data_IF_104268773463
#
_entry.id   IF_104268773463
#
_cell.length_a   1.000
_cell.length_b   1.000
_cell.length_c   1.000
_cell.angle_alpha   90.00
_cell.angle_beta   90.00
_cell.angle_gamma   90.00
#
_symmetry.space_group_name_H-M   'P 1'
#
loop_
_entity.id
_entity.type
_entity.pdbx_description
1 polymer ?
#
# COMPACT_ATOMS: atom_id res chain seq x y z
N UNK A 1 3.54 -16.75 -12.59
CA UNK A 1 2.34 -15.94 -13.10
C UNK A 1 0.46 -16.15 -13.02
N UNK A 2 0.11 -15.58 -12.52
CA UNK A 2 -1.50 -16.23 -12.69
C UNK A 2 -2.42 -14.19 -12.98
N UNK A 3 -2.17 -14.60 -14.71
CA UNK A 3 -3.06 -14.09 -15.52
C UNK A 3 -2.05 -12.69 -15.75
N UNK A 4 -2.74 -11.78 -15.40
CA UNK A 4 -1.81 -10.67 -15.21
C UNK A 4 -0.98 -9.83 -14.02
N UNK A 5 -1.39 -10.85 -12.85
CA UNK A 5 -0.11 -11.03 -11.49
C UNK A 5 0.70 -11.58 -11.51
N UNK A 6 2.18 -11.20 -10.95
CA UNK A 6 3.40 -11.09 -10.90
C UNK A 6 3.06 -11.49 -9.09
N UNK A 7 3.66 -12.56 -8.47
CA UNK A 7 4.20 -12.98 -7.50
C UNK A 7 5.45 -13.23 -7.43
N UNK A 8 5.63 -12.15 -6.12
CA UNK A 8 7.42 -12.75 -5.93
C UNK A 8 7.68 -12.69 -4.19
N UNK A 9 8.68 -13.74 -4.20
CA UNK A 9 8.95 -14.02 -2.63
C UNK A 9 10.69 -13.35 -2.77
N UNK A 10 10.44 -13.31 -1.18
CA UNK A 10 11.94 -12.14 -0.88
C UNK A 10 12.20 -13.23 0.55
N UNK A 11 13.57 -13.77 0.34
CA UNK A 11 14.08 -14.47 1.31
C UNK A 11 13.19 -16.17 0.96
N UNK A 12 12.99 -16.29 0.07
CA UNK A 12 13.19 -17.85 -0.73
C UNK A 12 13.38 -18.11 -2.09
N UNK A 13 14.10 -19.41 -1.92
CA UNK A 13 14.41 -20.87 -1.50
C UNK A 13 15.92 -20.49 -0.41
N UNK A 14 16.34 -19.05 -0.54
CA UNK A 14 17.32 -18.93 -0.25
C UNK A 14 17.35 -17.90 0.58
N UNK A 15 18.17 -18.10 2.24
CA UNK A 15 18.46 -16.55 2.83
C UNK A 15 18.37 -15.44 2.35
N UNK A 16 18.38 -14.68 2.52
CA UNK A 16 17.97 -13.12 1.86
C UNK A 16 18.14 -11.93 3.04
N UNK A 17 19.29 -11.57 3.58
CA UNK A 17 19.19 -10.38 4.86
C UNK A 17 18.28 -9.78 4.29
N UNK A 18 18.15 -8.42 4.84
CA UNK A 18 16.76 -6.90 4.79
C UNK A 18 16.11 -7.48 3.65
N UNK A 19 15.79 -8.31 3.09
CA UNK A 19 14.39 -9.22 2.54
C UNK A 19 13.35 -8.17 2.36
N UNK A 20 12.81 -7.14 3.41
CA UNK A 20 11.77 -6.29 3.59
C UNK A 20 12.38 -5.35 2.40
N UNK A 21 13.80 -4.36 2.39
CA UNK A 21 14.32 -3.56 1.71
C UNK A 21 14.59 -4.44 0.46
N UNK A 22 14.77 -5.05 0.09
CA UNK A 22 14.55 -5.80 -1.20
C UNK A 22 13.34 -5.85 -2.07
N UNK A 23 12.65 -6.12 -1.41
CA UNK A 23 10.97 -6.17 -1.53
C UNK A 23 10.68 -4.54 -1.77
N UNK A 24 10.80 -3.70 -1.09
CA UNK A 24 10.47 -2.44 -1.45
C UNK A 24 11.46 -1.95 -2.41
N UNK A 25 12.70 -2.21 -2.59
CA UNK A 25 13.39 -1.65 -3.24
C UNK A 25 12.81 -2.41 -5.09
N UNK A 26 12.70 -3.06 -5.13
CA UNK A 26 12.05 -4.10 -6.31
C UNK A 26 10.76 -3.12 -6.56
N UNK A 27 9.67 -3.22 -5.72
CA UNK A 27 8.54 -2.03 -5.77
C UNK A 27 8.82 -1.24 -6.66
N UNK A 28 9.45 -0.28 -5.98
CA UNK A 28 9.64 1.21 -6.08
C UNK A 28 10.46 1.46 -7.57
N UNK A 29 11.35 0.30 -8.15
CA UNK A 29 11.55 0.52 -9.61
C UNK A 29 10.90 0.08 -10.25
N UNK A 30 10.09 -1.08 -10.12
CA UNK A 30 8.87 -1.20 -11.22
C UNK A 30 8.55 0.03 -11.41
N UNK A 31 8.01 0.77 -10.62
CA UNK A 31 6.98 1.92 -10.86
C UNK A 31 8.03 2.77 -11.56
N UNK A 32 8.77 2.97 -10.96
CA UNK A 32 9.78 3.84 -11.66
C UNK A 32 9.90 3.83 -13.38
N UNK A 33 10.05 2.10 -13.48
CA UNK A 33 10.33 1.51 -14.84
C UNK A 33 8.85 1.68 -16.05
N UNK A 34 7.87 1.22 -14.96
CA UNK A 34 6.33 1.83 -15.85
C UNK A 34 6.14 3.50 -16.48
N UNK A 35 6.68 4.01 -15.16
CA UNK A 35 6.17 5.06 -15.63
C UNK A 35 7.15 5.83 -16.90
N UNK A 36 8.10 5.13 -16.86
CA UNK A 36 9.43 5.75 -18.09
C UNK A 36 8.39 5.01 -19.16
N UNK A 37 8.07 3.95 -19.16
CA UNK A 37 7.51 3.00 -20.58
C UNK A 37 6.45 3.39 -20.99
N UNK A 38 5.09 4.12 -19.98
CA UNK A 38 4.06 4.65 -20.61
C UNK A 38 4.28 6.19 -20.93
N UNK A 39 5.22 6.98 -20.41
CA UNK A 39 5.68 7.86 -21.48
C UNK A 39 5.91 7.47 -23.00
N UNK A 40 6.96 6.67 -23.31
CA UNK A 40 7.16 5.94 -24.30
C UNK A 40 5.83 5.53 -25.03
N UNK A 41 4.56 4.67 -24.36
CA UNK A 41 3.72 4.10 -25.03
C UNK A 41 2.78 5.13 -25.40
N UNK A 42 2.37 6.16 -24.53
CA UNK A 42 1.49 7.09 -24.74
C UNK A 42 1.64 8.11 -26.31
N UNK A 43 2.85 8.26 -26.09
CA UNK A 43 3.40 8.73 -27.66
C UNK A 43 3.15 7.87 -28.79
N UNK A 44 3.66 6.65 -28.33
CA UNK A 44 3.08 5.90 -29.94
C UNK A 44 1.96 5.20 -30.07
N UNK A 45 1.52 4.79 -29.20
CA UNK A 45 0.03 4.07 -28.72
C UNK A 45 -1.05 4.51 -27.66
N UNK A 46 -0.79 5.90 -27.74
CA UNK A 46 -2.13 6.27 -27.14
C UNK A 46 -2.32 5.45 -25.89
N UNK A 47 -1.52 4.41 -24.90
CA UNK A 47 -1.87 3.33 -24.04
C UNK A 47 -0.99 3.88 -22.72
N UNK A 48 -2.00 3.97 -21.86
CA UNK A 48 -1.32 3.65 -20.54
C UNK A 48 -1.75 2.87 -19.65
N UNK A 49 -0.79 2.02 -19.14
CA UNK A 49 -0.97 1.13 -18.04
C UNK A 49 -0.48 1.36 -16.49
N UNK A 50 -1.66 0.89 -15.43
CA UNK A 50 -1.31 1.34 -14.41
C UNK A 50 -1.20 -0.55 -13.64
N UNK A 51 -0.02 -0.39 -12.35
CA UNK A 51 0.12 -1.25 -11.50
C UNK A 51 0.03 -1.09 -10.13
N UNK A 52 -0.37 -1.75 -9.73
CA UNK A 52 -0.31 -1.78 -7.64
C UNK A 52 0.47 -2.90 -7.30
N UNK A 53 0.47 -2.61 -6.35
CA UNK A 53 2.04 -3.78 -5.72
C UNK A 53 1.28 -3.45 -4.36
N UNK A 54 1.16 -4.99 -3.42
CA UNK A 54 0.98 -5.10 -2.08
C UNK A 54 2.32 -5.81 -1.35
N UNK A 55 2.61 -5.70 -0.33
CA UNK A 55 4.31 -6.08 -0.02
C UNK A 55 3.30 -6.68 1.43
N UNK A 56 3.71 -7.59 2.03
CA UNK A 56 3.40 -7.95 3.48
C UNK A 56 4.70 -8.81 3.96
N UNK A 57 5.09 -8.82 5.32
CA UNK A 57 6.51 -9.61 5.88
C UNK A 57 5.51 -10.36 6.42
N UNK A 58 6.11 -12.11 6.54
CA UNK A 58 5.37 -12.92 7.25
C UNK A 58 5.60 -14.15 7.47
N UNK A 59 5.49 -15.05 8.45
CA UNK A 59 5.68 -16.18 8.15
C UNK A 59 4.59 -17.30 7.16
N UNK A 60 5.44 -18.03 6.28
CA UNK A 60 4.58 -18.64 5.21
C UNK A 60 5.00 -19.85 4.99
N UNK A 61 4.35 -21.46 4.66
CA UNK A 61 4.82 -22.25 4.35
C UNK A 61 5.46 -21.77 3.00
N UNK A 62 6.41 -22.72 2.77
CA UNK A 62 7.27 -22.75 1.41
C UNK A 62 7.68 -24.22 1.03
N UNK A 63 7.52 -24.82 -0.02
CA UNK A 63 8.06 -25.66 -0.72
C UNK A 63 7.44 -26.45 -2.46
N UNK A 64 7.83 -27.26 -2.35
CA UNK A 64 7.16 -27.92 -3.82
C UNK A 64 5.72 -28.11 -3.56
N UNK A 65 4.83 -27.67 -3.69
CA UNK A 65 3.64 -28.11 -3.55
C UNK A 65 3.34 -28.73 -5.22
N UNK A 66 1.91 -29.40 -5.41
CA UNK A 66 1.48 -30.02 -6.70
C UNK A 66 1.36 -31.39 -6.52
N UNK A 67 1.17 -32.01 -7.80
CA UNK A 67 1.20 -33.51 -7.73
C UNK A 67 1.94 -33.81 -8.18
N UNK A 68 2.59 -35.19 -8.32
CA UNK A 68 3.72 -36.22 -8.49
C UNK A 68 4.25 -35.61 -10.38
N UNK A 69 3.54 -35.27 -11.03
CA UNK A 69 3.36 -34.81 -12.36
C UNK A 69 3.77 -33.58 -12.41
N UNK A 70 3.21 -32.50 -11.73
CA UNK A 70 3.28 -31.29 -11.52
C UNK A 70 3.93 -30.74 -10.40
N UNK A 71 4.93 -30.66 -9.68
CA UNK A 71 5.62 -29.66 -8.45
C UNK A 71 5.91 -28.37 -9.27
N UNK A 72 5.25 -27.47 -8.44
CA UNK A 72 5.95 -25.79 -8.54
C UNK A 72 6.39 -25.53 -7.04
N UNK A 73 7.54 -24.71 -6.96
CA UNK A 73 8.21 -24.25 -5.99
C UNK A 73 7.48 -22.92 -5.56
N UNK A 74 6.53 -23.11 -4.08
CA UNK A 74 5.21 -21.98 -4.22
C UNK A 74 5.21 -21.70 -2.53
N UNK A 75 4.72 -20.53 -2.26
CA UNK A 75 4.10 -20.53 -0.59
C UNK A 75 2.56 -20.38 -0.46
N UNK A 76 2.14 -20.75 0.53
CA UNK A 76 1.19 -20.99 0.92
C UNK A 76 0.95 -20.08 2.66
N UNK A 77 -0.27 -19.39 2.38
CA UNK A 77 -0.72 -19.06 3.92
C UNK A 77 -1.02 -17.70 4.42
N UNK A 78 -1.88 -16.92 5.01
CA UNK A 78 -3.13 -16.68 5.51
C UNK A 78 -1.74 -14.72 5.00
N UNK A 79 -0.32 -15.27 5.13
CA UNK A 79 0.53 -13.97 4.75
C UNK A 79 0.77 -13.43 3.13
N UNK A 80 0.46 -14.54 2.44
CA UNK A 80 0.48 -14.42 1.08
C UNK A 80 -0.93 -14.11 0.24
N UNK A 81 -2.07 -14.02 1.18
CA UNK A 81 -3.63 -14.23 0.90
C UNK A 81 -3.39 -12.51 1.26
N UNK A 82 -2.79 -12.14 2.62
CA UNK A 82 -2.84 -10.70 3.02
C UNK A 82 -1.82 -9.41 1.85
N UNK A 83 -0.77 -10.19 0.98
CA UNK A 83 -0.45 -9.55 0.35
C UNK A 83 -0.94 -9.24 -0.95
N UNK A 84 -1.97 -10.41 -1.50
CA UNK A 84 -2.50 -9.88 -2.45
C UNK A 84 -3.80 -9.09 -2.15
N UNK A 85 -4.66 -9.27 -0.89
CA UNK A 85 -5.32 -7.73 -0.39
C UNK A 85 -4.52 -6.57 -0.47
N UNK A 86 -3.22 -6.15 0.08
CA UNK A 86 -2.91 -5.43 0.13
C UNK A 86 -2.80 -4.84 -1.50
N UNK A 87 -2.10 -5.35 -2.43
CA UNK A 87 -2.27 -4.93 -4.15
C UNK A 87 -3.72 -4.72 -4.35
N UNK A 88 -4.92 -4.97 -3.80
CA UNK A 88 -6.16 -4.76 -4.36
C UNK A 88 -6.47 -3.68 -4.07
N UNK A 89 -6.75 -3.17 -2.43
CA UNK A 89 -6.10 -2.25 -2.25
C UNK A 89 -5.87 -0.67 -2.52
N UNK A 90 -4.82 -1.00 -3.08
CA UNK A 90 -4.12 0.26 -3.77
C UNK A 90 -5.21 0.86 -4.57
N UNK A 91 -6.38 0.50 -5.18
CA UNK A 91 -6.96 0.43 -5.87
C UNK A 91 -8.23 1.30 -5.74
N UNK A 92 -8.43 1.48 -4.16
CA UNK A 92 -9.56 1.86 -3.33
C UNK A 92 -8.70 3.24 -3.03
N UNK A 93 -7.53 3.38 -2.11
CA UNK A 93 -7.11 4.62 -1.93
C UNK A 93 -6.60 5.36 -3.19
N UNK A 94 -6.44 4.69 -4.58
CA UNK A 94 -5.53 5.41 -5.33
C UNK A 94 -3.86 5.16 -5.58
N UNK A 95 -3.59 4.42 -4.62
CA UNK A 95 -1.92 4.31 -4.37
C UNK A 95 -1.63 3.50 -5.36
N UNK A 96 -0.04 3.18 -5.75
CA UNK A 96 0.49 2.12 -6.40
C UNK A 96 1.38 1.00 -5.81
N UNK A 97 1.58 1.57 -4.59
CA UNK A 97 2.74 0.57 -3.79
C UNK A 97 2.04 0.59 -2.21
N UNK A 98 1.89 -0.17 -1.47
CA UNK A 98 0.87 -0.36 -0.55
C UNK A 98 1.76 -1.67 0.17
N UNK A 99 2.25 -1.41 1.79
CA UNK A 99 3.04 -1.86 2.68
C UNK A 99 2.48 -2.62 3.81
N UNK A 100 2.40 -3.12 4.47
CA UNK A 100 1.59 -3.70 5.83
C UNK A 100 2.52 -3.14 6.87
N UNK A 101 2.07 -3.07 8.31
CA UNK A 101 2.84 -2.27 9.05
C UNK A 101 4.14 -3.44 9.58
N UNK A 102 3.99 -5.03 9.48
CA UNK A 102 5.08 -5.97 9.49
C UNK A 102 5.72 -5.75 8.46
N UNK A 103 5.90 -4.88 6.95
CA UNK A 103 6.83 -4.85 6.43
C UNK A 103 7.70 -3.49 6.69
N UNK A 104 6.49 -2.41 7.32
CA UNK A 104 6.95 -1.04 7.31
C UNK A 104 8.13 -0.44 8.54
N UNK A 105 8.10 -1.69 9.64
CA UNK A 105 8.57 -1.35 10.51
C UNK A 105 10.04 -2.25 10.40
N UNK A 106 10.49 -2.78 9.68
CA UNK A 106 11.54 -3.29 8.80
C UNK A 106 12.46 -2.38 7.95
N UNK A 107 11.73 -1.85 7.09
CA UNK A 107 12.30 -1.31 5.96
C UNK A 107 13.64 0.52 6.15
N UNK A 108 14.32 0.67 5.93
CA UNK A 108 15.20 1.29 6.33
C UNK A 108 14.21 2.55 5.70
N UNK A 109 14.08 3.61 6.43
CA UNK A 109 13.25 5.00 6.61
C UNK A 109 13.82 6.08 6.30
N UNK A 110 15.67 5.99 5.86
CA UNK A 110 16.36 6.73 5.26
C UNK A 110 16.08 6.81 3.66
N UNK A 111 16.54 5.37 3.08
CA UNK A 111 15.50 5.25 1.64
C UNK A 111 14.44 5.59 1.27
N UNK A 112 13.31 5.07 2.00
CA UNK A 112 12.20 5.19 1.81
C UNK A 112 11.37 5.97 2.44
N UNK A 113 10.63 6.96 1.96
CA UNK A 113 9.52 7.74 2.48
C UNK A 113 8.39 7.07 2.21
N UNK A 114 7.30 7.44 3.63
CA UNK A 114 6.15 6.78 3.67
C UNK A 114 5.30 7.85 4.36
N UNK A 115 3.75 7.40 4.28
CA UNK A 115 2.60 7.47 4.65
C UNK A 115 1.60 6.48 5.63
N UNK A 116 1.72 6.79 6.47
CA UNK A 116 0.60 5.68 6.78
C UNK A 116 -0.73 5.72 6.35
N UNK A 117 -1.46 5.31 5.39
CA UNK A 117 -3.00 5.48 4.57
C UNK A 117 -3.87 5.17 5.81
N UNK A 118 -4.35 3.91 6.27
CA UNK A 118 -5.53 3.70 7.16
C UNK A 118 -4.82 2.20 8.39
N UNK A 119 -5.67 2.30 9.14
CA UNK A 119 -6.01 1.09 10.26
C UNK A 119 -6.65 -0.06 9.48
N UNK A 120 -6.96 -0.91 9.44
CA UNK A 120 -7.73 -1.85 8.34
C UNK A 120 -8.21 -3.14 9.42
N UNK A 121 -8.82 -4.17 9.15
CA UNK A 121 -9.11 -5.30 10.09
C UNK A 121 -9.28 -6.14 8.41
N UNK A 122 -8.12 -7.54 9.02
CA UNK A 122 -8.16 -8.70 8.41
C UNK A 122 -9.20 -9.39 8.56
N UNK A 123 -9.87 -9.44 7.34
CA UNK A 123 -11.14 -10.28 6.86
C UNK A 123 -10.50 -11.90 7.55
N UNK A 124 -11.06 -12.28 8.63
CA UNK A 124 -11.16 -14.08 8.86
C UNK A 124 -10.45 -14.15 9.95
N UNK A 125 -9.53 -12.73 10.64
CA UNK A 125 -8.96 -12.77 11.58
C UNK A 125 -9.45 -11.59 12.62
N UNK A 126 -9.38 -11.59 14.24
CA UNK A 126 -9.68 -10.48 15.01
C UNK A 126 -8.35 -9.52 14.77
N UNK A 127 -7.26 -9.54 13.82
CA UNK A 127 -6.23 -8.97 13.95
C UNK A 127 -5.93 -6.84 12.77
N UNK A 128 -6.07 -6.38 13.49
CA UNK A 128 -5.85 -5.01 12.51
C UNK A 128 -4.03 -4.71 12.43
N UNK A 129 -3.93 -4.29 11.19
CA UNK A 129 -3.17 -4.04 10.40
C UNK A 129 -3.04 -2.08 9.88
N UNK A 130 -1.84 -1.60 10.29
CA UNK A 130 -1.74 -0.36 9.41
C UNK A 130 -0.99 -0.67 7.81
N UNK A 131 -1.88 0.12 6.95
CA UNK A 131 -1.56 0.28 5.88
C UNK A 131 -0.58 1.03 5.22
N UNK A 132 0.58 1.16 4.88
CA UNK A 132 1.24 2.15 4.34
C UNK A 132 1.96 2.72 2.60
N UNK A 133 1.82 4.28 2.25
CA UNK A 133 2.13 4.35 0.76
C UNK A 133 3.70 4.19 1.30
N UNK A 134 4.81 3.17 0.01
CA UNK A 134 5.86 4.25 0.58
C UNK A 134 6.46 4.47 -1.01
N UNK A 135 7.22 5.05 -1.33
CA UNK A 135 8.14 6.21 -2.48
C UNK A 135 9.76 6.26 -1.82
N UNK A 136 10.44 6.16 -3.20
CA UNK A 136 11.88 7.03 -3.03
C UNK A 136 11.74 8.10 -3.58
N UNK A 137 10.62 9.00 -3.96
CA UNK A 137 11.06 10.16 -3.95
C UNK A 137 11.35 11.10 -2.60
N UNK A 138 12.51 12.10 -2.88
CA UNK A 138 12.26 12.51 -1.44
C UNK A 138 12.41 14.10 -1.69
N UNK A 139 11.51 14.53 -2.69
CA UNK A 139 11.12 15.97 -2.97
C UNK A 139 10.44 16.36 -1.46
N UNK A 140 10.85 17.76 -0.97
CA UNK A 140 10.26 18.42 0.18
C UNK A 140 8.27 18.54 0.03
N UNK A 141 7.80 18.65 -1.30
CA UNK A 141 6.36 18.50 -1.57
C UNK A 141 6.03 17.33 -0.88
N UNK A 142 6.48 16.29 -1.80
CA UNK A 142 6.21 15.12 -1.26
C UNK A 142 6.29 14.39 0.73
N UNK A 143 7.63 14.82 0.99
CA UNK A 143 7.28 14.89 2.74
C UNK A 143 6.35 15.81 2.99
N UNK A 144 6.38 16.89 2.45
CA UNK A 144 4.69 17.93 3.38
C UNK A 144 3.78 16.97 2.97
N UNK A 145 3.23 16.80 2.17
CA UNK A 145 1.77 16.35 1.52
C UNK A 145 2.05 14.92 2.63
N UNK A 146 2.83 13.70 2.92
CA UNK A 146 2.55 12.86 3.72
C UNK A 146 2.59 13.02 5.28
N UNK A 147 3.21 14.29 5.53
CA UNK A 147 3.25 14.76 6.78
C UNK A 147 1.85 15.25 7.12
N UNK A 148 1.35 16.27 6.33
CA UNK A 148 -0.21 16.91 6.64
C UNK A 148 -1.32 15.98 6.15
N UNK A 149 -1.18 14.79 5.40
CA UNK A 149 -1.91 13.82 5.64
C UNK A 149 -1.91 12.92 6.79
N UNK A 150 -0.70 12.66 7.28
CA UNK A 150 -0.80 11.61 8.26
C UNK A 150 -1.10 13.08 10.10
N UNK A 151 -1.15 14.10 9.90
CA UNK A 151 -1.20 15.23 10.91
C UNK A 151 -3.37 14.99 11.10
N UNK A 152 -3.47 14.99 9.66
CA UNK A 152 -5.23 14.83 9.49
C UNK A 152 -5.64 13.78 9.82
N UNK A 153 -4.98 12.34 9.50
CA UNK A 153 -5.10 11.47 9.92
C UNK A 153 -5.72 10.78 11.67
N UNK A 154 -4.49 11.67 12.34
CA UNK A 154 -3.73 11.82 13.78
C UNK A 154 -5.42 12.49 14.16
N UNK A 155 -5.71 13.36 14.07
CA UNK A 155 -7.08 14.05 14.07
C UNK A 155 -8.20 12.89 13.77
N UNK A 156 -8.24 12.72 12.65
CA UNK A 156 -9.47 11.68 12.45
C UNK A 156 -9.96 10.40 13.44
N UNK A 157 -8.21 9.74 13.74
CA UNK A 157 -7.99 8.81 14.33
C UNK A 157 -8.46 8.97 16.17
N UNK A 158 -8.37 10.25 16.43
CA UNK A 158 -8.52 10.41 17.73
C UNK A 158 -10.10 11.48 17.94
N UNK A 159 -11.15 11.06 16.87
CA UNK A 159 -12.52 11.11 16.60
C UNK A 159 -12.86 13.15 16.94
N UNK A 160 -11.43 13.65 16.03
CA UNK A 160 -11.72 14.55 16.16
C UNK A 160 -11.96 15.48 14.94
N UNK A 161 -13.12 15.69 14.48
CA UNK A 161 -13.50 15.15 13.05
C UNK A 161 -13.16 16.93 12.14
N UNK A 162 -13.65 17.64 13.17
CA UNK A 162 -13.47 19.23 12.40
C UNK A 162 -12.11 19.44 12.36
N UNK A 163 -11.33 18.98 13.42
CA UNK A 163 -9.84 19.49 13.19
C UNK A 163 -8.86 18.20 12.04
N UNK A 164 -9.92 16.89 11.83
CA UNK A 164 -9.16 16.32 10.58
C UNK A 164 -9.97 17.10 9.42
N UNK A 165 -11.27 17.87 9.20
CA UNK A 165 -11.54 18.32 7.98
C UNK A 165 -11.01 19.12 7.52
N UNK A 166 -10.65 20.55 8.43
CA UNK A 166 -9.94 21.48 8.65
C UNK A 166 -8.41 21.48 8.56
N UNK A 167 -7.92 20.37 8.70
CA UNK A 167 -6.68 20.42 8.27
C UNK A 167 -6.02 19.63 6.29
N UNK A 168 -7.63 18.54 6.45
CA UNK A 168 -7.32 17.85 5.13
C UNK A 168 -8.41 19.18 3.82
N UNK A 169 -8.73 20.14 4.12
CA UNK A 169 -9.14 21.39 3.58
C UNK A 169 -7.99 21.68 2.85
N UNK A 170 -6.88 22.06 3.80
CA UNK A 170 -5.84 22.97 3.44
C UNK A 170 -5.14 22.06 2.68
N UNK A 171 -5.10 20.75 3.10
CA UNK A 171 -3.94 19.67 2.20
C UNK A 171 -4.72 19.79 0.64
N UNK A 172 -5.76 19.38 0.58
CA UNK A 172 -6.51 19.46 -0.81
C UNK A 172 -6.84 20.81 -1.20
N UNK A 173 -6.48 21.82 -0.79
CA UNK A 173 -5.88 23.17 -1.80
C UNK A 173 -4.79 23.04 -2.34
N UNK A 174 -3.51 22.47 -2.02
CA UNK A 174 -2.53 22.10 -2.36
C UNK A 174 -2.17 20.92 -3.49
N UNK A 175 -2.94 19.97 -3.07
CA UNK A 175 -2.78 18.73 -3.36
C UNK A 175 -3.80 18.22 -3.81
N UNK A 176 -4.81 18.87 -4.76
CA UNK A 176 -6.38 18.56 -5.12
C UNK A 176 -6.73 17.23 -5.95
N UNK A 177 -5.23 16.25 -6.16
CA UNK A 177 -5.47 15.07 -6.96
C UNK A 177 -5.00 14.00 -5.60
N UNK A 178 -4.57 14.50 -4.78
CA UNK A 178 -4.29 13.17 -4.14
C UNK A 178 -6.00 12.20 -3.21
N UNK A 179 -5.30 11.28 -4.19
CA UNK A 179 -6.64 10.53 -4.10
C UNK A 179 -6.76 9.56 -2.42
N UNK A 180 -5.68 9.28 -1.46
CA UNK A 180 -6.17 9.39 -0.40
C UNK A 180 -6.34 10.57 0.60
N UNK A 181 -6.32 11.60 0.64
CA UNK A 181 -6.62 12.55 1.34
C UNK A 181 -8.41 12.69 0.49
N UNK A 182 -8.77 12.60 -0.85
CA UNK A 182 -10.27 12.88 -1.05
C UNK A 182 -10.68 11.12 -0.45
N UNK A 183 -10.21 10.58 -0.21
CA UNK A 183 -10.76 9.37 0.20
C UNK A 183 -10.80 9.84 2.10
N UNK A 184 -10.09 10.06 2.25
CA UNK A 184 -10.30 10.55 4.00
C UNK A 184 -11.06 11.37 4.07
N UNK A 185 -11.55 12.16 3.28
CA UNK A 185 -12.03 13.62 3.49
C UNK A 185 -13.77 12.70 3.39
N UNK A 186 -13.99 11.89 2.45
CA UNK A 186 -15.10 11.16 2.42
C UNK A 186 -15.59 10.50 3.84
N UNK A 187 -14.62 10.05 4.57
CA UNK A 187 -14.55 9.01 5.59
C UNK A 187 -15.05 10.26 6.49
N UNK A 188 -14.18 11.22 6.87
CA UNK A 188 -14.78 12.63 7.63
C UNK A 188 -16.43 13.07 7.44
N UNK A 189 -16.67 13.27 6.47
CA UNK A 189 -17.95 13.52 6.22
C UNK A 189 -18.67 12.68 6.23
N UNK A 190 -18.74 11.19 5.83
CA UNK A 190 -19.51 10.24 6.47
C UNK A 190 -19.56 9.95 8.10
N UNK A 191 -18.69 10.31 8.76
CA UNK A 191 -18.44 9.80 10.50
C UNK A 191 -19.26 11.48 11.15
N UNK A 192 -18.95 12.69 10.36
CA UNK A 192 -19.66 13.99 10.95
C UNK A 192 -21.26 13.47 10.47
N UNK A 193 -21.89 12.55 10.01
CA UNK A 193 -23.29 12.79 9.57
C UNK A 193 -23.97 11.17 10.36
N UNK A 194 -22.99 10.91 10.91
CA UNK A 194 -23.19 8.97 11.54
C UNK A 194 -22.08 8.60 12.59
N UNK A 195 -22.13 7.30 12.59
CA UNK A 195 -20.99 6.40 13.32
C UNK A 195 -20.05 6.65 12.64
N UNK A 196 -18.69 6.77 13.60
CA UNK A 196 -17.48 7.22 13.27
C UNK A 196 -17.00 5.70 13.59
N UNK A 197 -15.95 5.38 12.31
CA UNK A 197 -15.37 3.68 12.81
C UNK A 197 -13.41 4.55 11.84
N UNK A 198 -12.77 4.19 13.43
CA UNK A 198 -11.43 4.27 13.15
C UNK A 198 -10.80 3.19 11.93
N UNK A 199 -11.48 2.07 12.19
CA UNK A 199 -10.94 0.97 11.64
C UNK A 199 -11.49 0.78 10.18
N UNK A 200 -10.78 0.46 9.17
CA UNK A 200 -11.85 0.06 7.81
C UNK A 200 -11.81 -1.75 7.79
N UNK A 201 -12.92 -1.88 7.25
CA UNK A 201 -13.56 -3.19 7.33
C UNK A 201 -13.12 -3.48 5.54
N UNK A 202 -11.81 -4.71 5.80
CA UNK A 202 -11.65 -4.58 3.84
C UNK A 202 -12.69 -5.51 3.80
N UNK A 203 -13.42 -5.36 3.26
CA UNK A 203 -14.26 -5.96 2.04
C UNK A 203 -13.96 -6.03 0.95
N UNK A 204 -14.15 -6.91 -0.14
CA UNK A 204 -13.85 -7.83 -1.29
C UNK A 204 -14.26 -6.74 -2.38
#
# INVERSE_FOLDING_TARGET
YIGDCIMALFNLPSHLEEHENAACHAATECAQLLKRLNKRWKSFYNLELGQRIGINSGEVLAGNIGSSQRLAFTCIGDNVNLASRVENINKYYGTSILITESTWQKIDHEIFSSRKISTVKVEGKNIETSLYEITKESKPEKKELFKMYEDALSWYDSNQLEAAKNSLDKLLQKHPKDMPSLHLMQRIEKSMSGEWERVEAMEK
#
